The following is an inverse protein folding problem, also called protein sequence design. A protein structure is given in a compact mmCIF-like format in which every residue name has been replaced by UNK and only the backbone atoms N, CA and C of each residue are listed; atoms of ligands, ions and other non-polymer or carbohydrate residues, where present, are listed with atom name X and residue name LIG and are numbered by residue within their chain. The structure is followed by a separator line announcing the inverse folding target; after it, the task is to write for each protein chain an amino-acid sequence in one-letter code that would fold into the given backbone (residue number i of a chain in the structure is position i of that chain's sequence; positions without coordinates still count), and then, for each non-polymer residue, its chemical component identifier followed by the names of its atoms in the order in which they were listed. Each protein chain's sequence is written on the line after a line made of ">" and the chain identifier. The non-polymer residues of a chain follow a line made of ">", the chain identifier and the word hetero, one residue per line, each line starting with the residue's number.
data_IF_396259816567
#
_entry.id   IF_396259816567
#
_cell.length_a   1.000
_cell.length_b   1.000
_cell.length_c   1.000
_cell.angle_alpha   90.00
_cell.angle_beta   90.00
_cell.angle_gamma   90.00
#
_symmetry.space_group_name_H-M   'P 1'
#
loop_
_entity.id
_entity.type
_entity.pdbx_description
1 polymer ?
#
# COMPACT_ATOMS: atom_id res chain seq x y z
N UNK A 1 15.05 -9.89 -20.26
CA UNK A 1 13.20 -9.45 -20.38
C UNK A 1 12.80 -10.03 -18.72
N UNK A 2 12.69 -11.17 -18.56
CA UNK A 2 12.62 -11.28 -16.93
C UNK A 2 12.85 -10.90 -15.61
N UNK A 3 14.69 -10.29 -15.87
CA UNK A 3 15.36 -9.86 -15.20
C UNK A 3 15.41 -8.30 -15.13
N UNK A 4 14.64 -7.96 -16.13
CA UNK A 4 14.59 -6.33 -15.69
C UNK A 4 13.33 -6.05 -15.65
N UNK A 5 12.39 -6.50 -15.63
CA UNK A 5 10.52 -6.22 -15.19
C UNK A 5 11.57 -7.06 -13.91
N UNK A 6 11.98 -7.67 -13.06
CA UNK A 6 12.13 -7.90 -11.02
C UNK A 6 12.88 -6.82 -11.26
N UNK A 7 14.30 -6.31 -12.04
CA UNK A 7 14.23 -5.22 -11.82
C UNK A 7 13.79 -3.94 -11.54
N UNK A 8 12.82 -3.88 -12.29
CA UNK A 8 12.10 -2.28 -12.52
C UNK A 8 11.24 -2.16 -11.76
N UNK A 9 10.25 -3.40 -10.90
CA UNK A 9 9.34 -3.96 -10.20
C UNK A 9 10.11 -3.66 -8.85
N UNK A 10 11.34 -4.17 -8.70
CA UNK A 10 12.44 -3.99 -7.30
C UNK A 10 12.87 -2.44 -7.37
N UNK A 11 13.02 -1.65 -8.52
CA UNK A 11 13.00 -0.02 -8.03
C UNK A 11 12.11 0.53 -8.16
N UNK A 12 10.65 0.39 -8.57
CA UNK A 12 9.30 1.00 -7.78
C UNK A 12 9.17 0.56 -6.31
N UNK A 13 9.62 -0.44 -5.44
CA UNK A 13 9.68 -0.50 -4.20
C UNK A 13 10.42 0.13 -3.43
N UNK A 14 11.22 0.89 -4.10
CA UNK A 14 12.04 1.91 -3.58
C UNK A 14 10.98 3.27 -3.15
N UNK A 15 11.22 3.78 -1.57
CA UNK A 15 10.74 5.24 -1.50
C UNK A 15 11.18 6.37 -2.38
N UNK A 16 10.40 6.95 -2.96
CA UNK A 16 11.38 7.91 -3.33
C UNK A 16 11.14 9.19 -3.07
N UNK A 17 12.16 10.23 -2.77
CA UNK A 17 11.98 11.06 -2.01
C UNK A 17 11.37 12.31 -2.90
N UNK A 18 10.15 13.24 -1.51
CA UNK A 18 9.30 14.54 -2.73
C UNK A 18 10.87 15.33 -2.24
N UNK A 19 10.98 16.14 -3.78
CA UNK A 19 11.98 17.30 -3.79
C UNK A 19 11.67 18.39 -3.10
N UNK A 20 10.72 18.64 -2.41
CA UNK A 20 10.20 20.07 -1.73
C UNK A 20 10.02 19.79 -0.38
N UNK A 21 10.07 18.72 0.47
CA UNK A 21 10.18 18.27 1.20
C UNK A 21 10.49 16.67 1.81
N UNK A 22 11.14 16.68 2.80
CA UNK A 22 11.30 15.52 3.70
C UNK A 22 10.20 14.41 3.87
N UNK A 23 9.52 14.17 2.42
CA UNK A 23 8.71 13.25 2.47
C UNK A 23 9.20 12.10 1.26
N UNK A 24 8.74 11.12 2.25
CA UNK A 24 8.90 9.71 1.30
C UNK A 24 7.32 9.00 0.43
N UNK A 25 7.52 8.80 -0.75
CA UNK A 25 6.31 8.13 -1.21
C UNK A 25 6.71 6.39 -0.82
N UNK A 26 5.94 5.81 -0.64
CA UNK A 26 5.70 4.20 -0.88
C UNK A 26 4.62 3.66 -1.33
N UNK A 27 4.85 2.90 -2.49
CA UNK A 27 3.86 2.35 -3.47
C UNK A 27 3.64 1.21 -2.39
N UNK A 28 2.44 1.41 -2.43
CA UNK A 28 1.25 0.12 -1.95
C UNK A 28 0.60 -0.23 -2.57
N UNK A 29 0.70 -1.54 -2.79
CA UNK A 29 -0.32 -2.22 -3.84
C UNK A 29 -1.55 -2.37 -2.91
N UNK A 30 -2.50 -1.91 -3.38
CA UNK A 30 -4.04 -2.94 -2.85
C UNK A 30 -4.77 -3.84 -3.35
N UNK A 31 -5.19 -4.40 -3.18
CA UNK A 31 -5.59 -6.04 -4.14
C UNK A 31 -7.59 -5.21 -4.27
N UNK A 32 -7.71 -5.67 -5.23
CA UNK A 32 -9.06 -5.40 -5.45
C UNK A 32 -10.73 -5.17 -4.33
N UNK A 33 -10.09 -5.91 -3.32
CA UNK A 33 -10.64 -6.08 -2.42
C UNK A 33 -10.35 -5.13 -0.79
N UNK A 34 -9.44 -4.27 -0.91
CA UNK A 34 -8.33 -3.61 -0.12
C UNK A 34 -7.78 -4.28 0.55
N UNK A 35 -7.15 -5.73 0.25
CA UNK A 35 -6.01 -5.99 1.05
C UNK A 35 -4.47 -5.64 0.59
N UNK A 36 -4.56 -5.25 1.60
CA UNK A 36 -2.74 -4.56 1.21
C UNK A 36 -2.18 -5.47 1.03
N UNK A 37 -1.38 -5.36 -0.03
CA UNK A 37 0.26 -6.20 -0.09
C UNK A 37 1.34 -6.36 0.64
N UNK A 38 1.80 -7.07 0.39
CA UNK A 38 3.05 -7.53 1.78
C UNK A 38 4.26 -6.02 1.82
N UNK A 39 4.14 -5.50 0.57
CA UNK A 39 5.06 -3.68 0.71
C UNK A 39 4.64 -3.19 1.77
N UNK A 40 2.90 -3.30 1.88
CA UNK A 40 3.02 -2.30 3.47
C UNK A 40 3.66 -2.61 4.32
N UNK A 41 3.90 -3.98 4.36
CA UNK A 41 4.59 -4.83 6.31
C UNK A 41 5.81 -4.06 6.05
N UNK A 42 6.43 -3.70 5.08
CA UNK A 42 7.78 -2.91 4.53
C UNK A 42 8.17 -1.89 4.43
N UNK A 43 6.59 -1.23 4.66
CA UNK A 43 6.90 0.48 4.69
C UNK A 43 6.67 0.71 5.95
N UNK A 44 6.51 -0.30 7.37
CA UNK A 44 5.95 -0.20 8.32
C UNK A 44 7.35 -0.37 8.72
N UNK A 45 8.50 -1.39 8.19
CA UNK A 45 9.53 -1.65 8.67
C UNK A 45 10.37 -0.41 8.60
N UNK A 46 10.49 0.36 7.15
CA UNK A 46 11.00 1.46 7.43
C UNK A 46 11.02 2.30 7.99
N UNK A 47 9.51 3.02 8.33
CA UNK A 47 9.36 3.79 9.48
C UNK A 47 9.55 3.52 10.91
N UNK A 48 9.98 2.29 11.25
CA UNK A 48 10.01 2.03 12.36
C UNK A 48 8.84 1.65 13.34
N UNK A 49 8.01 1.41 12.63
CA UNK A 49 6.34 0.59 13.20
C UNK A 49 6.53 -1.03 13.28
N UNK A 50 7.12 -1.56 14.39
CA UNK A 50 7.46 -3.53 14.53
C UNK A 50 6.46 -3.77 15.14
N UNK A 51 6.95 -5.36 15.45
CA UNK A 51 6.32 -6.11 16.44
C UNK A 51 4.41 -6.00 16.48
N UNK A 52 3.75 -5.61 17.63
CA UNK A 52 2.57 -6.12 17.26
C UNK A 52 2.23 -3.86 17.39
N UNK A 53 2.38 -2.93 17.29
CA UNK A 53 2.24 -1.95 16.57
C UNK A 53 2.28 -1.90 14.87
N UNK A 54 2.85 -2.75 14.41
CA UNK A 54 3.24 -3.15 12.75
C UNK A 54 1.81 -4.34 12.91
N UNK A 55 1.27 -4.59 13.32
CA UNK A 55 0.21 -5.64 13.09
C UNK A 55 -0.95 -5.52 13.56
N UNK A 56 -1.19 -4.44 14.11
CA UNK A 56 -2.26 -3.30 14.18
C UNK A 56 -2.57 -2.06 13.55
N UNK A 57 -1.39 -1.29 12.49
CA UNK A 57 -1.22 -1.10 11.71
C UNK A 57 -1.61 -0.85 10.38
N UNK A 58 -1.30 -2.55 10.69
CA UNK A 58 -1.60 -3.35 9.30
C UNK A 58 -3.20 -3.65 8.91
N UNK A 59 -3.62 -3.70 10.10
CA UNK A 59 -5.13 -4.35 10.50
C UNK A 59 -5.66 -3.04 9.92
N UNK A 60 -5.93 -1.91 11.04
CA UNK A 60 -6.58 -0.50 10.63
C UNK A 60 -6.51 -0.22 9.10
N UNK A 61 -4.90 -0.56 8.40
CA UNK A 61 -4.92 0.27 6.92
C UNK A 61 -5.90 -0.73 6.11
N UNK A 62 -5.86 -2.27 6.15
CA UNK A 62 -6.93 -2.81 5.67
C UNK A 62 -8.15 -3.10 5.24
N UNK A 63 -8.71 -2.37 6.82
CA UNK A 63 -9.73 -2.41 6.82
C UNK A 63 -10.54 -1.42 6.46
N UNK A 64 -9.56 0.28 6.45
CA UNK A 64 -10.20 1.62 5.57
C UNK A 64 -10.22 1.07 4.59
N UNK A 65 -8.97 0.69 3.42
CA UNK A 65 -8.76 0.18 2.56
C UNK A 65 -9.93 -0.42 1.92
N UNK A 66 -10.18 -1.74 2.17
CA UNK A 66 -11.84 -2.47 2.24
C UNK A 66 -12.90 -1.93 2.27
N UNK A 67 -13.30 -0.87 3.22
CA UNK A 67 -14.44 0.06 3.51
C UNK A 67 -14.08 1.09 2.06
N UNK A 68 -13.27 1.68 1.56
CA UNK A 68 -13.23 2.60 0.62
C UNK A 68 -13.26 2.03 -0.47
N UNK A 69 -13.04 0.77 -0.98
CA UNK A 69 -13.24 -0.23 -2.18
C UNK A 69 -14.60 -0.32 -1.69
N UNK A 70 -15.26 -0.81 -0.93
CA UNK A 70 -16.55 -1.37 -0.89
C UNK A 70 -17.42 0.07 -1.29
N UNK A 71 -17.57 1.05 -0.99
CA UNK A 71 -18.06 2.15 -1.27
C UNK A 71 -18.03 2.40 -2.73
N UNK A 72 -17.07 2.06 -3.29
CA UNK A 72 -16.82 2.70 -5.22
C UNK A 72 -17.78 1.36 -5.79
N UNK A 73 -17.75 -0.06 -5.44
CA UNK A 73 -18.42 -0.87 -5.67
C UNK A 73 -19.67 -1.10 -5.51
N UNK A 74 -20.09 -0.41 -4.12
CA UNK A 74 -21.51 -0.52 -3.93
C UNK A 74 -22.54 1.10 -4.32
N UNK A 75 -21.44 2.10 -5.22
CA UNK A 75 -22.05 3.29 -5.62
C UNK A 75 -21.98 2.89 -7.30
N UNK A 76 -21.58 2.02 -7.75
CA UNK A 76 -21.16 1.75 -8.92
C UNK A 76 -22.45 0.51 -9.31
N UNK A 77 -23.26 0.58 -8.35
CA UNK A 77 -24.97 -0.63 -8.42
C UNK A 77 -25.38 0.26 -8.43
N UNK A 78 -25.56 1.43 -7.40
CA UNK A 78 -26.97 2.22 -7.41
C UNK A 78 -26.89 3.32 -8.58
N UNK A 79 -25.81 3.68 -9.51
CA UNK A 79 -26.04 4.73 -10.45
C UNK A 79 -26.92 3.92 -11.94
N UNK A 80 -28.11 2.80 -11.55
CA UNK A 80 -28.96 2.32 -12.45
C UNK A 80 -30.76 3.44 -12.82
#
# INVERSE_FOLDING_TARGET
>A
MKKDVLRHMRERKRSTKISSRNAWKYPIEVGCRGFPAPSLGKMFQDVRIVGQARKLAIKKVSQAAERSSNWLWIRRNTSS
#
